data_IF_459558435292
#
_entry.id   IF_459558435292
#
_cell.length_a   1.000
_cell.length_b   1.000
_cell.length_c   1.000
_cell.angle_alpha   90.00
_cell.angle_beta   90.00
_cell.angle_gamma   90.00
#
_symmetry.space_group_name_H-M   'P 1'
#
loop_
_entity.id
_entity.type
_entity.pdbx_description
1 polymer ?
#
# COMPACT_ATOMS: atom_id res chain seq x y z
N UNK A 1 11.03 -7.74 -3.93
CA UNK A 1 11.50 -8.12 -2.88
C UNK A 1 11.04 -6.93 -1.64
N UNK A 2 10.17 -7.51 -0.81
CA UNK A 2 9.86 -6.59 0.26
C UNK A 2 10.58 -7.58 1.38
N UNK A 3 11.15 -6.87 2.04
CA UNK A 3 12.19 -7.04 3.24
C UNK A 3 11.57 -6.56 4.31
N UNK A 4 11.31 -6.52 5.69
CA UNK A 4 10.93 -6.17 7.33
C UNK A 4 12.42 -7.02 7.90
N UNK A 5 13.03 -5.87 8.11
CA UNK A 5 14.22 -6.18 9.31
C UNK A 5 14.68 -5.43 10.32
N UNK A 6 15.30 -5.75 11.20
CA UNK A 6 15.75 -5.46 12.38
C UNK A 6 14.39 -5.30 13.28
N UNK A 7 14.48 -4.49 14.31
CA UNK A 7 13.23 -4.34 15.16
C UNK A 7 11.85 -4.57 14.40
N UNK A 8 11.49 -4.13 13.51
CA UNK A 8 10.32 -4.09 12.93
C UNK A 8 9.95 -5.83 12.51
N UNK A 9 10.97 -6.88 12.58
CA UNK A 9 10.74 -7.94 11.93
C UNK A 9 10.46 -8.70 13.10
N UNK A 10 10.31 -7.76 14.37
CA UNK A 10 9.46 -9.09 15.55
C UNK A 10 7.98 -8.64 15.62
N UNK A 11 7.73 -7.69 14.59
CA UNK A 11 6.02 -7.25 14.53
C UNK A 11 5.57 -7.82 13.09
N UNK A 12 6.67 -8.18 12.07
CA UNK A 12 6.05 -8.52 10.93
C UNK A 12 6.39 -9.89 10.52
N UNK A 13 5.37 -10.88 10.18
CA UNK A 13 6.09 -12.12 9.83
C UNK A 13 5.97 -12.19 7.92
N UNK A 14 6.53 -13.18 7.82
CA UNK A 14 6.48 -13.71 6.56
C UNK A 14 5.51 -14.23 5.86
N UNK A 15 4.88 -13.93 4.85
CA UNK A 15 2.85 -13.64 4.84
C UNK A 15 1.94 -12.51 5.41
N UNK A 16 2.55 -12.02 6.02
CA UNK A 16 1.77 -10.51 6.64
C UNK A 16 1.68 -10.24 5.09
N UNK A 17 0.13 -9.42 5.03
CA UNK A 17 -0.55 -7.90 4.30
C UNK A 17 0.22 -6.92 4.99
N UNK A 18 0.72 -6.20 4.67
CA UNK A 18 1.65 -5.30 4.61
C UNK A 18 0.82 -3.93 3.90
N UNK A 19 0.77 -2.88 4.22
CA UNK A 19 0.77 -1.50 3.63
C UNK A 19 1.88 -0.43 4.48
N UNK A 20 2.64 0.04 3.29
CA UNK A 20 3.62 1.27 3.35
C UNK A 20 2.92 2.17 2.76
N UNK A 21 3.30 2.83 3.61
CA UNK A 21 3.09 4.54 3.63
C UNK A 21 4.29 5.66 4.01
N UNK A 22 4.73 6.82 3.07
CA UNK A 22 5.30 7.42 3.11
C UNK A 22 4.60 9.07 3.04
N UNK A 23 5.25 9.70 4.01
CA UNK A 23 4.67 11.61 4.42
C UNK A 23 5.70 11.81 3.77
N UNK A 24 5.04 12.94 3.50
CA UNK A 24 5.65 14.26 3.13
C UNK A 24 5.01 15.89 3.59
N UNK A 25 6.22 16.36 4.38
CA UNK A 25 6.09 17.57 4.11
C UNK A 25 6.01 19.17 3.53
N UNK A 26 4.47 19.82 3.74
CA UNK A 26 4.61 20.71 1.99
C UNK A 26 4.21 22.51 2.45
N UNK A 27 3.81 22.99 2.06
CA UNK A 27 2.85 24.33 2.16
C UNK A 27 1.09 24.43 2.32
N UNK A 28 0.86 24.60 2.58
CA UNK A 28 -0.75 24.25 2.85
C UNK A 28 -1.19 24.51 1.32
N UNK A 29 -0.97 25.30 0.48
CA UNK A 29 -1.54 25.58 -1.19
C UNK A 29 -1.18 24.21 -1.64
N UNK A 30 0.03 24.17 -1.73
CA UNK A 30 0.75 22.65 -1.98
C UNK A 30 -0.09 20.90 -1.69
N UNK A 31 0.35 21.47 -0.28
CA UNK A 31 -1.02 20.19 0.17
C UNK A 31 -2.73 19.76 -0.03
N UNK A 32 -3.46 20.97 -0.39
CA UNK A 32 -4.75 20.86 -0.61
C UNK A 32 -4.74 20.26 -2.53
N UNK A 33 -3.70 20.42 -3.48
CA UNK A 33 -4.10 20.06 -4.58
C UNK A 33 -2.85 18.97 -4.81
N UNK A 34 -1.94 18.52 -3.65
CA UNK A 34 -0.81 17.53 -3.78
C UNK A 34 -1.76 15.80 -4.06
N UNK A 35 -1.41 15.59 -5.23
CA UNK A 35 -1.66 13.95 -5.49
C UNK A 35 -1.05 12.96 -5.10
N UNK A 36 -1.06 11.99 -4.27
CA UNK A 36 -0.25 10.96 -3.25
C UNK A 36 -0.01 10.00 -5.12
N UNK A 37 1.17 8.95 -4.75
CA UNK A 37 0.91 8.09 -5.55
C UNK A 37 0.68 6.92 -5.14
N UNK A 38 -0.23 6.24 -5.06
CA UNK A 38 -0.75 5.34 -5.00
C UNK A 38 -0.43 3.87 -5.75
N UNK A 39 0.12 2.48 -4.90
CA UNK A 39 -0.11 1.78 -5.96
C UNK A 39 -0.74 0.43 -5.26
N UNK A 40 -1.08 -0.23 -6.58
CA UNK A 40 -1.67 -1.59 -5.98
C UNK A 40 -1.05 -2.69 -6.19
N UNK A 41 -0.82 -3.82 -6.13
CA UNK A 41 0.26 -4.88 -6.28
C UNK A 41 -0.54 -6.16 -5.99
N UNK A 42 -0.34 -7.21 -7.17
CA UNK A 42 -0.90 -8.75 -6.64
C UNK A 42 0.13 -9.38 -5.81
N UNK A 43 -0.24 -10.32 -5.41
CA UNK A 43 0.34 -11.37 -4.46
C UNK A 43 1.68 -11.87 -4.77
N UNK A 44 2.31 -11.39 -5.97
CA UNK A 44 3.53 -11.38 -5.99
C UNK A 44 4.26 -10.29 -6.04
N UNK A 45 3.69 -9.10 -5.74
CA UNK A 45 4.01 -8.04 -4.45
C UNK A 45 4.75 -7.15 -6.31
N UNK A 46 3.98 -7.41 -7.68
CA UNK A 46 3.81 -6.78 -8.60
C UNK A 46 3.17 -5.48 -8.49
N UNK A 47 3.27 -4.49 -9.32
CA UNK A 47 2.23 -3.32 -9.35
C UNK A 47 1.87 -3.73 -10.84
N UNK A 48 0.03 -3.40 -9.99
CA UNK A 48 -0.95 -3.45 -10.90
C UNK A 48 -1.82 -2.69 -11.70
N UNK A 49 -2.09 -1.71 -10.59
CA UNK A 49 -2.46 -0.28 -10.61
C UNK A 49 -1.91 0.78 -9.90
N UNK A 50 -1.48 2.12 -10.83
CA UNK A 50 -0.89 3.29 -10.10
C UNK A 50 -1.77 4.64 -10.28
N UNK A 51 -2.52 5.09 -9.23
CA UNK A 51 -3.46 6.07 -9.32
C UNK A 51 -2.92 7.12 -8.03
N UNK A 52 -3.98 7.97 -7.83
CA UNK A 52 -4.10 9.04 -7.05
C UNK A 52 -5.05 9.33 -5.69
N UNK A 53 -6.19 8.42 -5.75
CA UNK A 53 -7.52 7.53 -4.78
C UNK A 53 -6.46 6.53 -4.17
N UNK A 54 -6.39 6.97 -2.88
CA UNK A 54 -6.36 6.06 -1.91
C UNK A 54 -7.39 4.87 -1.46
N UNK A 55 -8.49 5.12 -1.60
CA UNK A 55 -10.00 4.89 -1.33
C UNK A 55 -10.54 4.08 -2.62
N UNK A 56 -9.88 4.21 -4.02
CA UNK A 56 -9.77 3.51 -5.25
C UNK A 56 -9.35 1.81 -4.74
N UNK A 57 -10.30 1.02 -5.74
CA UNK A 57 -9.93 -0.66 -5.56
C UNK A 57 -10.15 -0.87 -6.43
N UNK A 58 -9.24 -1.84 -7.85
CA UNK A 58 -9.21 -2.08 -9.05
C UNK A 58 -10.25 -3.46 -9.27
N UNK A 59 -11.39 -3.38 -10.10
CA UNK A 59 -11.89 -4.70 -10.18
C UNK A 59 -11.35 -5.79 -10.48
N UNK A 60 -10.30 -6.61 -10.77
CA UNK A 60 -9.51 -7.89 -10.49
C UNK A 60 -8.96 -7.59 -8.87
N UNK A 61 -9.54 -6.96 -8.32
CA UNK A 61 -8.82 -7.28 -6.58
C UNK A 61 -9.20 -8.57 -5.99
N UNK A 62 -10.06 -9.36 -6.70
CA UNK A 62 -9.97 -10.72 -6.08
C UNK A 62 -8.21 -11.14 -5.73
N UNK A 63 -7.36 -11.31 -6.82
CA UNK A 63 -6.14 -11.44 -6.60
C UNK A 63 -4.96 -10.45 -5.96
N UNK A 64 -5.95 -9.33 -5.88
CA UNK A 64 -5.10 -8.62 -4.58
C UNK A 64 -5.64 -8.24 -3.49
N UNK A 65 -4.27 -8.33 -2.49
CA UNK A 65 -4.66 -8.61 -0.99
C UNK A 65 -5.36 -7.39 -0.52
N UNK A 66 -6.70 -7.72 -0.50
CA UNK A 66 -7.72 -6.28 0.04
C UNK A 66 -7.27 -6.86 1.71
N UNK A 67 -6.51 -5.34 2.71
CA UNK A 67 -6.29 -5.29 3.78
C UNK A 67 -7.37 -5.23 4.03
N UNK A 68 -8.68 -5.50 4.10
CA UNK A 68 -10.20 -4.78 4.51
C UNK A 68 -10.79 -6.37 4.80
N UNK A 69 -10.76 -7.01 4.01
CA UNK A 69 -11.40 -8.41 3.86
C UNK A 69 -10.06 -9.10 4.41
N UNK A 70 -9.95 -9.23 5.91
CA UNK A 70 -9.39 -10.13 6.39
C UNK A 70 -9.28 -11.06 6.68
N UNK A 71 -8.40 -12.26 6.15
CA UNK A 71 -8.49 -13.93 6.31
C UNK A 71 -9.10 -14.58 7.99
N UNK A 72 -10.28 -15.00 7.56
CA UNK A 72 -10.80 -16.11 8.41
C UNK A 72 -10.29 -17.58 8.41
#
# INVERSE_FOLDING_TARGET
MIGINGAAAHLVHPGDLVILIAYATMDDARARTYQPRIVFVDAYNKPIDMGHDPAFVPENAGELLDPRLGVG
#
